data_IF_025500104089
#
_entry.id   IF_025500104089
#
_cell.length_a   1.000
_cell.length_b   1.000
_cell.length_c   1.000
_cell.angle_alpha   90.00
_cell.angle_beta   90.00
_cell.angle_gamma   90.00
#
_symmetry.space_group_name_H-M   'P 1'
#
loop_
_entity.id
_entity.type
_entity.pdbx_description
1 polymer ?
#
# COMPACT_ATOMS: atom_id res chain seq x y z
N UNK A 1 -13.03 3.01 6.97
CA UNK A 1 -13.07 2.45 5.65
C UNK A 1 -11.76 1.24 5.36
N UNK A 2 -11.76 -0.37 4.69
CA UNK A 2 -10.32 -0.93 4.95
C UNK A 2 -10.42 -1.49 3.82
N UNK A 3 -8.84 -1.27 3.17
CA UNK A 3 -8.14 -1.35 1.77
C UNK A 3 -6.80 -2.37 2.01
N UNK A 4 -7.06 -3.33 0.76
CA UNK A 4 -6.81 -4.28 0.10
C UNK A 4 -5.92 -3.81 -1.57
N UNK A 5 -4.51 -4.01 -1.08
CA UNK A 5 -4.41 -3.69 -3.03
C UNK A 5 -3.22 -4.47 -2.81
N UNK A 6 -3.19 -4.76 -4.46
CA UNK A 6 -2.80 -6.29 -5.01
C UNK A 6 -1.81 -5.76 -5.80
N UNK A 7 -0.28 -5.81 -5.92
CA UNK A 7 0.96 -5.46 -6.94
C UNK A 7 1.85 -6.61 -7.16
N UNK A 8 1.18 -8.20 -7.42
CA UNK A 8 1.94 -8.91 -7.52
C UNK A 8 2.39 -8.72 -9.05
N UNK A 9 1.99 -8.88 -9.84
CA UNK A 9 2.41 -8.88 -11.39
C UNK A 9 2.10 -7.10 -11.99
N UNK A 10 2.34 -6.31 -10.96
CA UNK A 10 2.19 -4.63 -10.85
C UNK A 10 3.93 -4.19 -11.09
N UNK A 11 4.27 -3.01 -11.88
CA UNK A 11 5.53 -2.38 -11.91
C UNK A 11 5.37 -0.76 -12.25
N UNK A 12 6.19 -0.51 -10.55
CA UNK A 12 5.78 0.75 -11.12
C UNK A 12 6.78 2.31 -12.02
N UNK A 13 6.18 2.79 -12.73
CA UNK A 13 6.92 4.24 -12.80
C UNK A 13 6.68 5.26 -11.95
N UNK A 14 7.65 5.98 -12.52
CA UNK A 14 7.84 7.58 -11.94
C UNK A 14 6.52 8.20 -11.58
N UNK A 15 5.50 8.19 -12.67
CA UNK A 15 4.73 8.83 -12.86
C UNK A 15 3.09 8.56 -12.19
N UNK A 16 3.82 6.59 -11.92
CA UNK A 16 2.91 5.74 -11.31
C UNK A 16 3.03 6.16 -9.66
N UNK A 17 4.57 6.46 -9.39
CA UNK A 17 4.68 6.80 -7.95
C UNK A 17 4.02 7.95 -7.59
N UNK A 18 4.02 8.79 -7.99
CA UNK A 18 3.69 10.42 -8.54
C UNK A 18 2.56 10.05 -7.89
N UNK A 19 0.92 9.37 -8.89
CA UNK A 19 -0.27 9.68 -8.42
C UNK A 19 -0.64 8.90 -7.54
N UNK A 20 -0.13 7.81 -6.91
CA UNK A 20 -0.53 6.95 -5.66
C UNK A 20 -0.30 7.53 -4.85
N UNK A 21 0.89 8.57 -5.05
CA UNK A 21 0.86 10.00 -3.78
C UNK A 21 0.12 10.90 -3.53
N UNK A 22 -0.22 11.28 -4.28
CA UNK A 22 -1.40 12.02 -4.40
C UNK A 22 -2.54 11.85 -3.92
N UNK A 23 -2.56 10.45 -4.47
CA UNK A 23 -4.12 10.06 -4.38
C UNK A 23 -4.23 9.53 -2.63
N UNK A 24 -2.86 9.16 -2.09
CA UNK A 24 -2.73 8.74 -1.04
C UNK A 24 -2.91 9.72 0.64
N UNK A 25 -2.74 11.38 -0.04
CA UNK A 25 -2.60 12.39 0.67
C UNK A 25 -4.27 12.73 0.55
N UNK A 26 -4.66 12.65 -0.63
CA UNK A 26 -6.30 12.51 -0.55
C UNK A 26 -6.78 12.34 0.27
N UNK A 27 -6.56 10.96 0.66
CA UNK A 27 -7.22 9.60 1.10
C UNK A 27 -6.47 8.91 2.49
N UNK A 28 -5.31 9.40 3.09
CA UNK A 28 -5.03 9.00 4.46
C UNK A 28 -5.31 9.01 5.83
N UNK A 29 -7.27 9.77 5.68
CA UNK A 29 -7.94 9.94 6.48
C UNK A 29 -8.95 9.10 6.70
N UNK A 30 -9.34 8.38 5.32
CA UNK A 30 -10.58 7.52 4.83
C UNK A 30 -10.09 6.07 5.71
N UNK A 31 -9.04 5.47 5.12
CA UNK A 31 -8.94 4.34 5.83
C UNK A 31 -8.02 3.90 6.81
N UNK A 32 -8.64 3.16 7.90
CA UNK A 32 -8.00 2.82 8.94
C UNK A 32 -6.83 2.07 8.89
N UNK A 33 -7.06 0.97 7.94
CA UNK A 33 -5.81 0.13 7.72
C UNK A 33 -5.77 -0.46 6.11
N UNK A 34 -4.61 -0.50 6.30
CA UNK A 34 -3.59 -0.50 4.44
C UNK A 34 -3.61 -1.79 4.33
N UNK A 35 -3.74 -2.78 3.61
CA UNK A 35 -2.89 -3.86 3.17
C UNK A 35 -2.37 -4.22 2.23
N UNK A 36 -1.10 -4.46 1.63
CA UNK A 36 -0.52 -4.24 0.64
C UNK A 36 0.20 -5.80 0.11
N UNK A 37 -0.62 -6.40 -0.82
CA UNK A 37 0.38 -7.58 -1.52
C UNK A 37 1.35 -7.37 -2.77
N UNK A 38 1.96 -8.88 -2.95
CA UNK A 38 3.42 -8.20 -4.15
C UNK A 38 4.40 -7.77 -3.61
N UNK A 39 4.65 -7.48 -2.85
CA UNK A 39 5.59 -6.37 -2.32
C UNK A 39 6.83 -7.18 -2.27
N UNK A 40 8.31 -7.38 -3.05
CA UNK A 40 9.21 -8.10 -3.28
C UNK A 40 10.61 -6.81 -3.37
N UNK A 41 11.65 -7.44 -3.29
CA UNK A 41 12.59 -6.64 -3.71
C UNK A 41 12.26 -5.63 -3.83
N UNK A 42 12.54 -4.48 -4.57
CA UNK A 42 12.73 -3.18 -4.79
C UNK A 42 11.31 -2.53 -4.46
N UNK A 43 10.41 -2.94 -4.67
CA UNK A 43 8.89 -2.28 -4.03
C UNK A 43 9.00 -2.09 -3.21
N UNK A 44 9.64 -2.99 -1.83
CA UNK A 44 9.88 -2.55 -0.48
C UNK A 44 10.20 -1.78 -0.33
N UNK A 45 11.08 -0.91 -1.11
CA UNK A 45 11.95 0.16 -0.69
C UNK A 45 10.16 1.06 -1.18
N UNK A 46 10.28 1.26 -2.39
CA UNK A 46 8.72 2.32 -2.78
C UNK A 46 7.67 2.52 -1.64
N UNK A 47 7.24 1.40 -1.25
CA UNK A 47 6.46 1.08 0.27
C UNK A 47 6.56 2.13 0.89
N UNK A 48 7.98 2.35 1.22
CA UNK A 48 8.24 2.85 2.63
C UNK A 48 8.33 4.31 2.32
N UNK A 49 8.77 4.91 1.06
CA UNK A 49 8.73 6.03 0.31
C UNK A 49 7.39 6.33 0.60
N UNK A 50 6.23 5.85 -0.15
CA UNK A 50 5.06 6.27 -0.02
C UNK A 50 4.09 6.22 1.04
N UNK A 51 4.21 5.14 2.28
CA UNK A 51 4.41 5.54 3.31
C UNK A 51 4.64 6.72 4.24
N UNK A 52 6.36 7.12 4.05
CA UNK A 52 6.61 8.18 4.94
C UNK A 52 5.90 9.20 4.02
N UNK A 53 5.66 9.46 3.07
CA UNK A 53 5.42 10.84 2.03
C UNK A 53 3.36 11.04 2.04
N UNK A 54 2.76 9.97 2.38
CA UNK A 54 1.20 10.05 2.78
C UNK A 54 1.08 9.13 4.06
N UNK A 55 1.41 8.93 5.09
CA UNK A 55 0.48 8.38 6.38
C UNK A 55 -0.08 7.34 6.20
N UNK A 56 -0.85 6.92 5.03
CA UNK A 56 -1.67 5.85 4.87
C UNK A 56 -1.06 4.56 5.16
N UNK A 57 0.53 4.07 5.90
CA UNK A 57 0.41 3.38 6.75
C UNK A 57 0.12 1.91 6.22
N UNK A 58 0.34 1.84 5.07
CA UNK A 58 0.25 0.49 4.26
C UNK A 58 1.43 -0.55 4.75
N UNK A 59 0.74 -1.70 5.27
CA UNK A 59 1.49 -2.92 6.04
C UNK A 59 1.59 -4.01 4.23
N UNK A 60 2.77 -4.42 4.13
CA UNK A 60 2.93 -5.48 3.19
C UNK A 60 2.40 -6.96 3.59
N UNK A 61 2.10 -7.81 3.09
CA UNK A 61 1.96 -8.93 3.20
C UNK A 61 2.10 -9.98 1.73
N UNK A 62 2.13 -11.27 2.35
CA UNK A 62 2.86 -12.16 1.41
C UNK A 62 1.46 -13.02 0.89
N UNK A 63 0.16 -13.21 1.86
CA UNK A 63 -0.80 -13.80 1.36
C UNK A 63 -1.83 -13.29 1.71
N UNK A 64 -3.08 -13.13 0.98
CA UNK A 64 -4.13 -12.49 1.10
C UNK A 64 -4.78 -12.81 2.31
N UNK A 65 -4.76 -14.14 2.98
CA UNK A 65 -5.12 -14.40 4.34
C UNK A 65 -5.11 -13.68 5.04
N UNK A 66 -3.83 -13.50 5.74
CA UNK A 66 -3.27 -12.70 6.54
C UNK A 66 -3.42 -11.26 6.35
N UNK A 67 -3.30 -10.58 5.01
CA UNK A 67 -3.52 -9.95 5.05
C UNK A 67 -5.71 -8.87 5.76
N UNK A 68 -6.02 -10.25 5.27
CA UNK A 68 -7.76 -10.08 5.58
C UNK A 68 -7.79 -10.17 7.55
N UNK A 69 -6.50 -11.32 7.57
CA UNK A 69 -7.24 -11.12 9.18
C UNK A 69 -6.67 -9.74 9.61
N UNK A 70 -5.39 -8.94 9.63
CA UNK A 70 -4.88 -7.50 9.89
C UNK A 70 -5.61 -6.91 9.68
N UNK A 71 -7.23 -6.84 8.51
CA UNK A 71 -7.95 -5.46 8.19
C UNK A 71 -8.66 -5.76 9.23
N UNK A 72 -9.52 -6.77 9.66
CA UNK A 72 -10.48 -6.90 10.25
C UNK A 72 -10.19 -7.16 12.56
N UNK A 73 -9.23 -7.53 12.40
CA UNK A 73 -8.62 -7.49 13.98
C UNK A 73 -8.55 -5.66 14.13
#
# INVERSE_FOLDING_TARGET
MLLIVDLSNSFASKAAVKAFTEAGKMTEGFFAKTAVLGITGVKKILLNVVNVLTNVNAKPFSDIENAKNYLIE
#
